data_IF_707870389329
#
_entry.id   IF_707870389329
#
_cell.length_a   1.000
_cell.length_b   1.000
_cell.length_c   1.000
_cell.angle_alpha   90.00
_cell.angle_beta   90.00
_cell.angle_gamma   90.00
#
_symmetry.space_group_name_H-M   'P 1'
#
loop_
_entity.id
_entity.type
_entity.pdbx_description
1 polymer ?
#
# COMPACT_ATOMS: atom_id res chain seq x y z
N UNK A 1 -38.04 16.14 -17.11
CA UNK A 1 -36.35 15.87 -16.79
C UNK A 1 -35.85 14.99 -18.19
N UNK A 2 -34.38 15.61 -18.55
CA UNK A 2 -33.76 14.97 -19.01
C UNK A 2 -32.77 14.12 -18.11
N UNK A 3 -32.60 12.66 -18.14
CA UNK A 3 -31.84 11.97 -17.13
C UNK A 3 -30.37 12.27 -17.43
N UNK A 4 -29.53 12.65 -17.04
CA UNK A 4 -27.86 12.33 -16.73
C UNK A 4 -27.43 11.05 -17.04
N UNK A 5 -26.85 10.76 -17.71
CA UNK A 5 -26.03 9.45 -17.82
C UNK A 5 -25.10 8.71 -16.63
N UNK A 6 -25.38 7.87 -15.82
CA UNK A 6 -24.20 7.93 -15.09
C UNK A 6 -22.93 7.48 -15.24
N UNK A 7 -21.49 7.83 -15.33
CA UNK A 7 -20.16 7.59 -15.84
C UNK A 7 -19.35 8.01 -14.71
N UNK A 8 -18.28 7.23 -14.02
CA UNK A 8 -17.13 7.52 -13.49
C UNK A 8 -16.20 7.99 -14.61
N UNK A 9 -15.19 9.06 -13.88
CA UNK A 9 -14.35 10.09 -13.60
C UNK A 9 -12.87 8.91 -14.60
N UNK A 10 -12.62 9.52 -15.71
CA UNK A 10 -11.21 8.71 -16.09
C UNK A 10 -10.11 8.95 -15.40
N UNK A 11 -10.00 7.25 -14.77
CA UNK A 11 -8.67 7.46 -13.73
C UNK A 11 -9.04 7.78 -12.92
N UNK A 12 -10.49 7.34 -12.15
CA UNK A 12 -11.18 6.96 -10.80
C UNK A 12 -12.22 5.78 -11.30
N UNK A 13 -11.44 5.08 -9.86
CA UNK A 13 -12.34 3.71 -9.92
C UNK A 13 -13.56 3.62 -9.05
N UNK A 14 -14.40 2.63 -9.23
CA UNK A 14 -15.45 2.09 -8.35
C UNK A 14 -15.28 0.66 -8.36
N UNK A 15 -15.03 -0.06 -7.33
CA UNK A 15 -15.70 -1.73 -6.57
C UNK A 15 -16.35 -1.79 -6.86
N UNK A 16 -16.96 -3.09 -7.54
CA UNK A 16 -18.32 -3.71 -7.16
C UNK A 16 -18.11 -4.30 -5.70
N UNK A 17 -19.29 -4.54 -4.87
CA UNK A 17 -19.12 -5.33 -3.81
C UNK A 17 -18.43 -6.14 -3.27
N UNK A 18 -18.25 -7.00 -4.40
CA UNK A 18 -17.41 -8.43 -4.08
C UNK A 18 -15.74 -7.81 -3.87
N UNK A 19 -15.61 -7.10 -4.99
CA UNK A 19 -14.34 -6.19 -5.06
C UNK A 19 -13.42 -5.71 -3.93
N UNK A 20 -14.72 -5.04 -3.12
CA UNK A 20 -14.39 -4.02 -2.28
C UNK A 20 -14.18 -4.95 -1.28
N UNK A 21 -14.84 -5.82 -0.82
CA UNK A 21 -14.96 -6.80 0.08
C UNK A 21 -13.07 -7.45 0.62
N UNK A 22 -13.00 -8.22 -1.08
CA UNK A 22 -11.78 -8.07 -1.15
C UNK A 22 -10.50 -7.12 -0.94
N UNK A 23 -10.69 -5.66 -0.95
CA UNK A 23 -9.98 -4.56 -0.57
C UNK A 23 -10.14 -4.34 0.66
N UNK A 24 -11.43 -4.82 1.18
CA UNK A 24 -11.05 -4.78 2.62
C UNK A 24 -10.10 -5.48 3.58
N UNK A 25 -9.70 -6.93 2.92
CA UNK A 25 -9.41 -8.09 3.70
C UNK A 25 -7.55 -7.22 3.41
N UNK A 26 -7.49 -6.79 2.40
CA UNK A 26 -6.00 -6.10 2.27
C UNK A 26 -5.58 -4.88 3.26
N UNK A 27 -6.85 -4.13 3.57
CA UNK A 27 -6.77 -3.04 4.07
C UNK A 27 -6.44 -3.52 5.74
N UNK A 28 -7.56 -4.59 6.37
CA UNK A 28 -6.98 -5.09 7.15
C UNK A 28 -6.06 -5.76 7.83
N UNK A 29 -5.05 -6.67 6.72
CA UNK A 29 -4.05 -6.91 6.90
C UNK A 29 -2.77 -6.07 7.20
N UNK A 30 -3.10 -4.74 6.52
CA UNK A 30 -1.81 -4.19 6.28
C UNK A 30 -1.99 -3.57 8.00
N UNK A 31 -3.52 -2.87 8.36
CA UNK A 31 -3.56 -2.56 9.79
C UNK A 31 -2.87 -3.17 11.20
N UNK A 32 -3.16 -4.44 10.65
CA UNK A 32 -2.77 -5.66 12.03
C UNK A 32 -1.48 -5.57 11.63
N UNK A 33 -0.90 -5.65 10.16
CA UNK A 33 0.45 -5.96 10.42
C UNK A 33 1.58 -4.08 10.82
N UNK A 34 0.73 -3.34 10.62
CA UNK A 34 1.57 -1.99 10.91
C UNK A 34 1.29 -1.82 12.67
N UNK A 35 0.64 -2.39 12.97
CA UNK A 35 -0.07 -2.34 14.70
C UNK A 35 0.86 -3.20 15.53
N UNK A 36 1.21 -4.75 14.78
CA UNK A 36 2.22 -5.14 15.35
C UNK A 36 3.62 -4.55 15.66
N UNK A 37 3.93 -3.54 14.94
CA UNK A 37 5.27 -2.72 14.89
C UNK A 37 5.06 -1.08 15.77
N UNK A 38 3.64 -1.15 15.96
CA UNK A 38 3.45 -0.29 17.48
C UNK A 38 3.52 1.41 16.56
N UNK A 39 3.15 1.22 15.33
CA UNK A 39 2.50 1.80 14.37
C UNK A 39 1.17 2.87 14.77
N UNK A 40 1.02 4.06 14.91
CA UNK A 40 -0.24 4.51 15.42
C UNK A 40 -1.56 4.87 13.93
N UNK A 41 -2.51 4.58 13.95
CA UNK A 41 -3.72 5.28 13.16
C UNK A 41 -3.31 6.90 12.90
N UNK A 42 -3.23 7.25 11.94
CA UNK A 42 -3.43 8.60 11.65
C UNK A 42 -4.24 9.08 10.49
N UNK A 43 -5.04 9.83 10.19
CA UNK A 43 -5.92 10.31 8.95
C UNK A 43 -5.56 12.16 8.97
N UNK A 44 -4.95 12.52 8.02
CA UNK A 44 -5.05 14.13 7.88
C UNK A 44 -6.08 14.14 6.66
N UNK A 45 -6.38 15.66 6.63
CA UNK A 45 -8.01 16.33 5.71
C UNK A 45 -7.09 16.21 4.45
N UNK A 46 -8.46 15.48 3.42
CA UNK A 46 -7.66 15.46 2.32
C UNK A 46 -7.95 16.31 1.53
N UNK A 47 -8.29 17.99 1.84
CA UNK A 47 -8.43 19.10 1.56
C UNK A 47 -7.55 19.96 2.18
N UNK A 48 -6.34 21.00 2.05
CA UNK A 48 -5.81 21.49 2.79
C UNK A 48 -5.66 22.87 1.94
N UNK A 49 -5.15 23.57 2.36
CA UNK A 49 -4.35 25.03 2.03
C UNK A 49 -3.68 24.96 0.93
N UNK A 50 -3.55 25.50 -0.31
CA UNK A 50 -2.72 25.05 -1.38
C UNK A 50 -1.14 25.89 -0.96
N UNK A 51 -0.84 26.83 -0.38
CA UNK A 51 0.10 27.29 0.44
C UNK A 51 0.95 26.05 1.14
N UNK A 52 0.41 25.14 1.88
CA UNK A 52 0.28 23.92 2.75
C UNK A 52 1.42 23.19 1.48
N UNK A 53 0.29 22.83 0.77
CA UNK A 53 0.74 21.73 0.15
C UNK A 53 1.73 21.67 -1.26
N UNK A 54 1.95 23.43 -1.12
CA UNK A 54 2.77 24.08 -2.24
C UNK A 54 4.15 24.56 -1.59
N UNK A 55 4.18 24.19 -0.83
CA UNK A 55 5.40 24.67 0.24
C UNK A 55 6.51 24.51 -0.44
N UNK A 56 6.46 23.17 -0.77
CA UNK A 56 8.10 22.84 -1.18
C UNK A 56 8.55 23.78 -2.32
N UNK A 57 7.26 23.66 -3.00
CA UNK A 57 7.27 24.99 -4.44
C UNK A 57 7.95 24.07 -5.60
N UNK A 58 7.13 24.15 -6.96
CA UNK A 58 7.70 23.84 -8.03
C UNK A 58 7.98 22.00 -8.19
N UNK A 59 8.34 22.35 -9.87
CA UNK A 59 8.44 21.10 -10.30
C UNK A 59 7.05 20.11 -10.95
N UNK A 60 7.08 18.68 -10.94
CA UNK A 60 5.92 17.98 -11.60
C UNK A 60 4.45 18.22 -10.62
N UNK A 61 4.95 18.05 -9.09
CA UNK A 61 4.03 18.02 -8.28
C UNK A 61 2.71 19.03 -8.66
N UNK A 62 3.57 20.41 -8.94
CA UNK A 62 2.62 21.58 -9.07
C UNK A 62 2.10 21.56 -10.09
N UNK A 63 2.29 20.87 -11.21
CA UNK A 63 1.56 20.66 -12.33
C UNK A 63 0.15 19.95 -12.02
N UNK A 64 0.74 18.70 -11.58
CA UNK A 64 -0.24 17.48 -11.20
C UNK A 64 -0.94 17.78 -9.97
N UNK A 65 -1.34 18.87 -9.12
CA UNK A 65 -2.06 18.83 -7.88
C UNK A 65 -3.22 19.69 -8.01
N UNK A 66 -4.60 18.75 -7.63
CA UNK A 66 -5.93 19.55 -7.84
C UNK A 66 -5.92 20.69 -7.25
N UNK A 67 -6.37 21.54 -7.55
CA UNK A 67 -6.41 23.40 -7.18
C UNK A 67 -7.62 23.85 -7.57
N UNK A 68 -8.35 24.14 -6.58
CA UNK A 68 -9.90 24.78 -6.91
C UNK A 68 -9.66 26.02 -5.47
N UNK A 69 -10.65 27.10 -6.10
CA UNK A 69 -11.33 27.91 -4.70
C UNK A 69 -12.54 27.35 -4.42
N UNK A 70 -12.84 28.30 -3.57
CA UNK A 70 -13.84 27.95 -2.39
C UNK A 70 -14.12 29.16 -1.52
N UNK A 71 -15.06 29.97 -2.02
CA UNK A 71 -15.00 31.24 -1.56
C UNK A 71 -13.79 32.37 -1.75
N UNK A 72 -13.14 32.94 -0.86
CA UNK A 72 -11.87 33.04 -0.83
C UNK A 72 -10.92 32.00 -0.36
N UNK A 73 -11.08 31.10 0.06
CA UNK A 73 -9.98 30.01 0.15
C UNK A 73 -9.52 29.16 -1.22
N UNK A 74 -8.08 29.34 -1.04
CA UNK A 74 -7.42 28.70 -1.80
C UNK A 74 -6.94 27.71 -1.68
N UNK A 75 -7.31 26.15 -2.48
CA UNK A 75 -7.68 24.90 -1.64
C UNK A 75 -7.08 23.91 -3.02
N UNK A 76 -6.55 22.79 -1.92
CA UNK A 76 -5.43 21.66 -2.89
C UNK A 76 -6.40 20.76 -2.49
N UNK A 77 -6.24 20.09 -3.44
CA UNK A 77 -6.24 18.15 -2.98
C UNK A 77 -5.01 17.54 -2.67
N UNK A 78 -4.53 16.83 -1.69
CA UNK A 78 -3.21 16.35 -1.00
C UNK A 78 -3.05 15.53 -2.28
N UNK A 79 -1.55 15.21 -2.46
CA UNK A 79 -0.98 14.52 -3.70
C UNK A 79 -0.63 13.31 -3.42
N UNK A 80 0.09 13.49 -2.02
CA UNK A 80 0.68 12.33 -0.97
C UNK A 80 0.24 12.16 0.14
N UNK A 81 0.68 11.24 1.14
CA UNK A 81 0.11 11.51 2.47
C UNK A 81 1.39 12.21 3.26
N UNK A 82 2.60 12.12 3.36
CA UNK A 82 3.76 12.31 3.62
C UNK A 82 3.83 14.14 3.72
N UNK A 83 3.69 14.89 3.19
CA UNK A 83 3.67 16.46 3.36
C UNK A 83 2.61 17.12 4.25
N UNK A 84 1.45 16.09 3.76
CA UNK A 84 0.27 16.27 5.08
C UNK A 84 0.80 16.22 6.70
N UNK A 85 1.22 14.89 6.50
CA UNK A 85 2.18 14.83 8.00
C UNK A 85 3.05 15.33 8.76
N UNK A 86 4.29 16.12 7.53
CA UNK A 86 4.92 16.98 8.14
C UNK A 86 4.26 18.16 8.60
N UNK A 87 3.73 18.61 7.93
CA UNK A 87 2.88 19.91 8.52
C UNK A 87 2.27 19.46 10.06
N UNK A 88 1.77 18.29 9.93
CA UNK A 88 0.84 17.60 11.31
C UNK A 88 1.65 17.84 12.73
N UNK A 89 3.10 17.29 11.96
CA UNK A 89 4.02 17.06 12.80
C UNK A 89 4.56 17.89 13.76
N UNK A 90 4.84 18.87 12.85
CA UNK A 90 4.79 20.32 12.95
C UNK A 90 4.11 21.31 14.18
N UNK A 91 3.08 21.19 13.34
CA UNK A 91 1.37 21.82 14.25
C UNK A 91 1.62 20.97 15.90
N UNK A 92 1.23 19.89 15.92
CA UNK A 92 1.36 19.16 16.93
C UNK A 92 2.47 18.89 17.60
N UNK A 93 3.68 19.23 17.82
CA UNK A 93 4.76 18.69 18.13
C UNK A 93 4.68 18.65 19.52
N UNK A 94 4.43 19.24 20.48
CA UNK A 94 4.27 19.13 21.81
C UNK A 94 3.25 18.15 22.32
N UNK A 95 2.52 17.60 21.59
CA UNK A 95 1.18 16.90 21.62
C UNK A 95 1.79 14.95 21.71
N UNK A 96 3.01 15.19 20.45
CA UNK A 96 3.56 14.07 20.44
C UNK A 96 4.63 13.55 20.89
N UNK A 97 4.85 12.26 21.11
CA UNK A 97 5.85 11.44 21.40
C UNK A 97 7.13 11.12 20.20
N UNK A 98 8.22 11.47 20.76
CA UNK A 98 9.21 10.99 19.58
C UNK A 98 10.10 9.68 20.17
N UNK A 99 10.59 8.88 18.96
CA UNK A 99 10.28 8.77 18.23
C UNK A 99 8.79 8.57 17.78
N UNK A 100 8.22 9.56 16.67
CA UNK A 100 6.78 9.39 16.35
C UNK A 100 6.21 8.37 15.31
N UNK A 101 5.75 7.21 15.62
CA UNK A 101 5.34 6.03 14.51
C UNK A 101 4.41 5.95 14.37
N UNK A 102 3.70 6.29 13.14
CA UNK A 102 2.35 6.39 12.20
C UNK A 102 2.66 5.44 11.28
N UNK A 103 0.86 4.82 10.91
CA UNK A 103 0.48 4.94 9.38
C UNK A 103 -0.49 5.44 8.80
N UNK A 104 -1.03 5.54 7.72
CA UNK A 104 -1.79 6.29 7.47
C UNK A 104 -2.35 5.40 6.56
N UNK A 105 -3.64 5.03 6.14
CA UNK A 105 -4.05 4.67 4.92
C UNK A 105 -5.50 5.37 4.19
N UNK A 106 -5.22 5.94 3.17
CA UNK A 106 -6.00 6.74 2.75
C UNK A 106 -6.03 7.46 0.79
N UNK A 107 -6.61 8.16 0.90
CA UNK A 107 -6.74 8.67 -0.90
C UNK A 107 -6.13 9.83 -1.28
N UNK A 108 -5.25 9.50 -2.40
CA UNK A 108 -4.56 10.67 -2.44
C UNK A 108 -4.72 10.81 -4.07
N UNK A 109 -4.71 12.48 -4.79
CA UNK A 109 -5.15 12.95 -5.97
C UNK A 109 -3.88 13.12 -6.96
N UNK A 110 -3.71 12.63 -8.42
CA UNK A 110 -2.60 13.45 -9.03
C UNK A 110 -3.49 13.16 -10.25
N UNK A 111 -3.31 15.09 -11.09
CA UNK A 111 -3.91 15.05 -12.29
C UNK A 111 -2.83 14.70 -13.18
N UNK A 112 -1.92 13.42 -13.51
CA UNK A 112 -1.12 12.91 -13.82
C UNK A 112 -2.29 12.31 -15.34
N UNK A 113 -1.86 11.73 -16.50
CA UNK A 113 -2.65 11.13 -17.67
C UNK A 113 -2.89 9.77 -17.19
N UNK A 114 -3.94 9.40 -16.88
CA UNK A 114 -4.86 7.88 -16.33
C UNK A 114 -4.41 7.14 -17.77
N UNK A 115 -3.48 6.00 -16.78
CA UNK A 115 -2.90 4.82 -17.78
C UNK A 115 -3.63 3.69 -16.69
N UNK A 116 -3.70 2.08 -17.53
CA UNK A 116 -3.38 1.12 -16.64
C UNK A 116 -2.46 1.13 -15.79
N UNK A 117 -3.50 0.83 -14.36
CA UNK A 117 -2.50 0.69 -13.69
C UNK A 117 -2.25 1.97 -12.86
N UNK A 118 -2.78 3.29 -13.11
CA UNK A 118 -1.93 4.69 -12.48
C UNK A 118 -3.64 5.34 -12.78
N UNK A 119 -4.10 5.84 -11.70
CA UNK A 119 -5.37 6.21 -11.26
C UNK A 119 -5.40 8.05 -10.95
N UNK A 120 -5.99 8.69 -11.01
CA UNK A 120 -6.06 10.33 -10.77
C UNK A 120 -6.55 10.13 -8.93
N UNK A 121 -7.06 9.37 -8.44
CA UNK A 121 -7.81 9.22 -7.27
C UNK A 121 -7.53 7.31 -7.19
N UNK A 122 -6.42 7.52 -5.87
CA UNK A 122 -6.27 6.14 -5.44
C UNK A 122 -5.36 6.03 -3.90
N UNK A 123 -5.73 4.78 -3.34
CA UNK A 123 -5.40 4.88 -1.92
C UNK A 123 -3.84 4.43 -2.01
N UNK A 124 -2.99 5.05 -0.96
CA UNK A 124 -1.56 4.64 -0.91
C UNK A 124 -1.67 4.05 0.82
N UNK A 125 -1.12 3.29 0.98
CA UNK A 125 -0.92 2.91 2.60
C UNK A 125 0.85 3.20 3.02
N UNK A 126 0.60 4.11 4.12
CA UNK A 126 2.40 4.72 4.22
C UNK A 126 2.40 4.53 6.00
N UNK A 127 3.47 4.12 6.03
CA UNK A 127 4.37 3.73 7.13
C UNK A 127 5.51 4.75 7.54
N UNK A 128 5.55 5.70 8.66
CA UNK A 128 6.53 6.66 8.97
C UNK A 128 7.15 6.89 10.31
N UNK A 129 8.16 6.74 10.42
CA UNK A 129 8.70 7.15 11.82
C UNK A 129 9.91 8.14 11.54
N UNK A 130 9.21 9.63 12.68
CA UNK A 130 9.80 10.44 12.66
C UNK A 130 10.65 10.82 14.04
N UNK A 131 11.75 11.66 13.69
CA UNK A 131 12.62 11.58 14.76
C UNK A 131 12.59 13.19 15.37
N UNK A 132 13.22 13.40 16.71
CA UNK A 132 13.15 14.55 17.26
C UNK A 132 14.99 14.92 17.19
N UNK A 133 15.72 15.80 16.69
CA UNK A 133 16.65 16.37 15.95
C UNK A 133 17.57 15.43 15.36
N UNK A 134 17.18 13.86 15.47
CA UNK A 134 17.89 12.89 15.16
C UNK A 134 16.76 11.63 14.79
N UNK A 135 16.91 10.64 14.02
CA UNK A 135 16.60 9.26 13.69
C UNK A 135 17.66 8.45 13.84
N UNK A 136 18.23 6.57 15.03
CA UNK A 136 18.61 5.81 14.26
C UNK A 136 18.24 5.11 13.40
N UNK A 137 19.44 5.17 12.60
CA UNK A 137 20.13 4.25 10.99
C UNK A 137 18.78 2.82 11.46
N UNK A 138 19.06 2.89 12.13
CA UNK A 138 18.19 1.03 12.89
C UNK A 138 17.01 0.91 12.66
N UNK A 139 16.03 2.14 12.52
CA UNK A 139 15.00 2.64 12.25
C UNK A 139 14.62 2.47 10.32
N UNK A 140 15.68 2.64 9.44
CA UNK A 140 16.17 2.60 8.02
C UNK A 140 16.29 0.87 7.80
N UNK A 141 16.80 0.48 8.32
CA UNK A 141 16.79 -1.31 8.88
C UNK A 141 15.57 -2.02 9.11
N UNK A 142 14.81 -1.74 9.80
CA UNK A 142 13.51 -2.02 10.45
C UNK A 142 12.32 -1.97 9.00
N UNK A 143 12.52 -1.04 8.75
CA UNK A 143 11.45 -0.71 7.20
C UNK A 143 11.05 -1.74 6.66
N UNK A 144 12.24 -2.79 5.36
CA UNK A 144 12.47 -3.17 4.91
C UNK A 144 11.37 -4.71 5.89
N UNK A 145 11.75 -4.75 7.08
CA UNK A 145 10.85 -6.32 7.70
C UNK A 145 10.01 -5.35 7.51
N UNK A 146 9.26 -4.83 7.81
CA UNK A 146 8.24 -4.37 7.77
C UNK A 146 7.24 -4.66 6.49
N UNK A 147 7.76 -4.26 5.31
CA UNK A 147 7.48 -4.35 3.84
C UNK A 147 6.92 -6.03 3.72
N UNK A 148 8.54 -6.56 4.16
CA UNK A 148 8.57 -8.46 3.68
C UNK A 148 7.21 -8.99 4.64
N UNK A 149 7.28 -8.48 5.69
CA UNK A 149 5.98 -8.86 6.59
C UNK A 149 4.70 -9.04 5.79
N UNK A 150 4.15 -7.52 5.42
CA UNK A 150 3.10 -7.46 5.42
C UNK A 150 3.03 -7.81 4.14
N UNK A 151 3.91 -8.27 2.80
CA UNK A 151 3.66 -8.57 2.09
C UNK A 151 3.17 -10.48 1.53
N UNK A 152 4.66 -10.82 2.77
CA UNK A 152 4.15 -12.30 3.40
C UNK A 152 2.82 -12.40 3.61
N UNK A 153 2.24 -11.84 4.70
CA UNK A 153 0.84 -11.81 5.30
C UNK A 153 -0.14 -11.47 4.68
N UNK A 154 -0.29 -11.01 3.34
CA UNK A 154 -1.08 -10.82 2.08
C UNK A 154 -0.91 -12.02 1.41
N UNK A 155 0.22 -12.89 1.43
CA UNK A 155 0.26 -13.64 0.59
C UNK A 155 1.48 -13.93 -0.81
N UNK A 156 2.00 -12.79 -0.61
CA UNK A 156 3.28 -12.54 -1.62
C UNK A 156 4.36 -13.46 -1.13
N UNK A 157 5.28 -13.99 -1.88
CA UNK A 157 6.58 -14.69 -2.13
C UNK A 157 7.52 -14.24 -2.68
N UNK A 158 7.27 -14.11 -3.61
CA UNK A 158 8.13 -13.56 -4.93
C UNK A 158 8.20 -12.29 -5.07
N UNK A 159 8.86 -11.67 -4.26
CA UNK A 159 9.02 -9.66 -4.20
C UNK A 159 10.47 -9.60 -4.49
N UNK A 160 11.31 -8.34 -3.89
CA UNK A 160 12.63 -8.20 -3.93
C UNK A 160 12.45 -6.68 -3.58
N UNK A 161 12.89 -6.22 -2.18
CA UNK A 161 13.27 -5.20 -1.76
C UNK A 161 14.57 -4.68 -1.98
N UNK A 162 14.58 -3.61 -3.07
CA UNK A 162 15.53 -3.26 -3.57
C UNK A 162 16.51 -1.75 -2.57
N UNK A 163 17.41 -2.10 -2.19
CA UNK A 163 17.53 -0.99 -1.23
C UNK A 163 18.73 -0.13 -1.69
N UNK A 164 19.06 1.30 -1.67
CA UNK A 164 20.11 2.40 -1.85
C UNK A 164 20.48 3.07 -1.26
N UNK A 165 21.07 3.87 -0.80
CA UNK A 165 21.32 5.04 -0.33
C UNK A 165 21.89 6.53 -0.89
N UNK A 166 21.21 7.07 -1.01
CA UNK A 166 21.23 8.50 -1.91
C UNK A 166 22.75 9.40 -2.20
N UNK A 167 23.21 8.86 -0.30
CA UNK A 167 24.80 9.40 -0.01
C UNK A 167 26.05 8.74 -0.72
N UNK A 168 25.65 8.06 -1.24
CA UNK A 168 26.45 6.72 -2.40
C UNK A 168 26.67 7.61 -3.32
N UNK A 169 25.35 8.06 -4.32
CA UNK A 169 24.67 8.43 -5.30
C UNK A 169 25.60 10.24 -5.43
N UNK A 170 25.22 10.41 -4.78
CA UNK A 170 26.03 12.02 -4.61
C UNK A 170 27.59 11.75 -4.63
N UNK A 171 27.63 11.29 -3.41
CA UNK A 171 28.79 11.19 -3.00
C UNK A 171 30.04 10.99 -4.34
N UNK A 172 29.61 9.59 -5.18
CA UNK A 172 30.31 9.23 -6.59
C UNK A 172 30.18 10.68 -7.44
N UNK A 173 29.04 10.82 -7.58
CA UNK A 173 29.28 12.84 -8.56
C UNK A 173 29.99 13.25 -8.14
N UNK A 174 30.43 13.79 -6.94
CA UNK A 174 31.12 14.64 -6.23
C UNK A 174 32.61 14.27 -6.65
N UNK A 175 32.86 12.88 -6.85
CA UNK A 175 34.21 12.20 -7.29
C UNK A 175 34.22 12.87 -8.67
N UNK A 176 33.39 12.47 -9.78
CA UNK A 176 33.29 13.33 -11.06
C UNK A 176 33.16 15.15 -10.52
N UNK A 177 32.91 15.57 -9.27
CA UNK A 177 32.73 16.88 -10.02
C UNK A 177 31.08 17.44 -10.75
N UNK A 178 30.40 16.55 -10.13
CA UNK A 178 29.32 16.77 -10.80
C UNK A 178 28.16 16.91 -10.14
N UNK A 179 28.89 17.62 -8.56
CA UNK A 179 27.54 17.58 -7.74
C UNK A 179 26.30 18.85 -7.51
N UNK A 180 26.66 19.77 -8.60
CA UNK A 180 25.50 20.51 -8.93
C UNK A 180 24.57 20.09 -10.03
N UNK A 181 24.84 18.97 -10.98
CA UNK A 181 24.34 18.05 -11.77
C UNK A 181 23.88 16.83 -11.14
N UNK A 182 23.98 16.51 -10.00
CA UNK A 182 23.32 15.33 -9.11
C UNK A 182 21.99 15.07 -9.35
N UNK A 183 21.18 16.10 -9.31
CA UNK A 183 19.33 15.79 -9.58
C UNK A 183 19.27 15.68 -10.99
N UNK A 184 19.74 16.50 -11.60
CA UNK A 184 19.47 15.57 -13.45
C UNK A 184 19.71 14.45 -13.63
N UNK A 185 20.96 14.19 -13.06
CA UNK A 185 21.53 13.06 -13.14
C UNK A 185 20.41 11.78 -12.81
N UNK A 186 20.55 12.08 -11.88
CA UNK A 186 19.13 10.77 -10.69
C UNK A 186 18.02 11.01 -11.44
N UNK A 187 17.73 11.98 -11.82
CA UNK A 187 15.92 11.77 -13.28
C UNK A 187 16.06 11.21 -13.86
N UNK A 188 17.58 11.61 -14.50
CA UNK A 188 17.61 10.61 -15.98
C UNK A 188 18.28 8.97 -16.19
N UNK A 189 19.04 8.69 -15.04
CA UNK A 189 19.27 7.43 -14.27
C UNK A 189 18.01 6.52 -14.00
N UNK A 190 17.21 7.39 -12.95
CA UNK A 190 15.88 6.58 -13.16
C UNK A 190 15.06 6.23 -14.31
N UNK A 191 15.03 6.43 -15.51
CA UNK A 191 14.78 6.25 -16.50
C UNK A 191 15.56 4.67 -17.00
N UNK A 192 16.65 4.30 -16.26
CA UNK A 192 17.01 3.33 -17.19
C UNK A 192 16.33 1.66 -17.65
N UNK A 193 15.88 1.60 -16.67
CA UNK A 193 14.61 0.11 -16.58
C UNK A 193 13.80 0.67 -17.79
N UNK A 194 13.02 2.01 -18.27
CA UNK A 194 12.38 2.07 -19.37
C UNK A 194 12.93 2.02 -20.70
N UNK A 195 14.25 2.66 -20.79
CA UNK A 195 14.22 3.47 -22.04
C UNK A 195 16.11 2.94 -22.36
N UNK A 196 16.52 1.91 -21.42
CA UNK A 196 17.82 1.71 -21.62
C UNK A 196 19.30 2.26 -21.38
N UNK A 197 20.34 2.10 -21.12
CA UNK A 197 21.65 2.41 -21.12
C UNK A 197 21.72 3.74 -22.39
N UNK A 198 21.69 3.11 -23.28
CA UNK A 198 22.22 3.61 -24.64
C UNK A 198 21.63 5.81 -24.95
N UNK A 199 20.33 5.24 -24.47
CA UNK A 199 19.37 5.98 -24.26
C UNK A 199 19.56 7.37 -23.03
N UNK A 200 19.81 6.53 -21.66
CA UNK A 200 20.49 7.50 -20.53
C UNK A 200 21.76 8.07 -21.47
N UNK A 201 22.34 7.30 -21.63
CA UNK A 201 23.81 7.68 -22.25
C UNK A 201 23.85 9.19 -22.44
N UNK A 202 22.92 9.08 -23.93
CA UNK A 202 22.37 10.20 -24.90
C UNK A 202 21.71 11.22 -24.14
N UNK A 203 21.27 11.26 -23.07
CA UNK A 203 20.26 12.09 -21.92
C UNK A 203 21.40 12.91 -21.46
N UNK A 204 22.44 11.86 -21.08
CA UNK A 204 23.37 12.60 -19.87
C UNK A 204 24.39 13.34 -20.70
N UNK A 205 24.44 13.65 -21.82
CA UNK A 205 25.95 14.02 -22.57
C UNK A 205 24.93 15.45 -23.56
N UNK A 206 23.19 15.44 -23.81
CA UNK A 206 22.87 16.30 -24.63
C UNK A 206 22.74 17.62 -23.76
N UNK A 207 22.81 18.77 -24.49
CA UNK A 207 22.65 19.65 -24.20
C UNK A 207 22.19 20.32 -22.64
N UNK A 208 21.22 19.63 -22.35
CA UNK A 208 20.22 19.64 -21.26
C UNK A 208 20.70 19.74 -19.95
N UNK A 209 21.57 18.55 -20.26
CA UNK A 209 22.41 18.51 -18.52
C UNK A 209 24.29 18.43 -19.34
N UNK A 210 24.58 18.40 -20.11
CA UNK A 210 26.11 18.53 -20.90
C UNK A 210 26.80 17.51 -19.98
N UNK A 211 26.58 16.39 -19.72
CA UNK A 211 28.38 15.70 -19.15
C UNK A 211 29.21 15.26 -20.09
N UNK A 212 30.60 15.52 -19.66
CA UNK A 212 31.32 14.63 -21.00
C UNK A 212 31.19 12.99 -20.92
N UNK A 213 31.48 12.93 -21.96
CA UNK A 213 30.95 11.47 -22.62
C UNK A 213 31.88 10.25 -21.26
N UNK A 214 33.35 10.55 -20.88
CA UNK A 214 33.57 9.82 -20.01
C UNK A 214 33.24 9.60 -19.13
N UNK A 215 32.52 10.82 -18.36
CA UNK A 215 31.64 10.72 -17.33
C UNK A 215 30.27 10.20 -17.09
N UNK A 216 29.71 10.39 -18.15
CA UNK A 216 28.84 9.31 -18.83
C UNK A 216 28.78 7.90 -18.67
N UNK A 217 29.70 7.29 -18.90
CA UNK A 217 30.01 6.05 -19.43
C UNK A 217 30.88 5.55 -18.05
N UNK A 218 31.15 6.70 -16.78
CA UNK A 218 31.75 6.28 -15.65
C UNK A 218 30.24 5.93 -14.67
N UNK A 219 29.18 6.72 -14.78
CA UNK A 219 28.22 7.10 -14.17
C UNK A 219 27.55 5.72 -14.35
N UNK A 220 27.28 5.40 -15.99
CA UNK A 220 26.42 3.55 -16.14
C UNK A 220 26.98 2.66 -15.52
N UNK A 221 28.27 2.58 -16.10
CA UNK A 221 29.41 1.49 -14.94
C UNK A 221 29.18 1.42 -13.67
N UNK A 222 29.17 2.58 -12.85
CA UNK A 222 29.23 2.94 -11.63
C UNK A 222 28.11 1.99 -11.45
N UNK A 223 26.53 2.29 -11.88
CA UNK A 223 25.07 1.93 -11.44
C UNK A 223 24.94 0.37 -11.63
N UNK A 224 25.87 0.00 -13.53
CA UNK A 224 25.95 -1.28 -13.59
C UNK A 224 26.36 -2.79 -12.90
N UNK A 225 26.68 -1.89 -11.55
CA UNK A 225 27.20 -3.31 -10.50
C UNK A 225 26.47 -3.70 -10.05
N UNK A 226 26.27 -5.03 -10.41
CA UNK A 226 25.47 -6.27 -9.84
C UNK A 226 26.15 -7.62 -9.28
N UNK A 227 25.40 -8.33 -8.72
CA UNK A 227 26.07 -9.17 -8.06
C UNK A 227 25.28 -9.77 -7.33
N UNK A 228 25.49 -10.70 -5.85
CA UNK A 228 25.08 -10.83 -4.52
C UNK A 228 25.66 -9.52 -3.79
N UNK A 229 24.65 -9.27 -2.74
CA UNK A 229 24.97 -7.97 -1.79
C UNK A 229 26.23 -8.10 -1.27
N UNK A 230 26.72 -8.87 -0.44
CA UNK A 230 28.41 -8.87 -0.26
C UNK A 230 29.63 -8.43 -1.62
N UNK A 231 28.73 -8.70 -2.83
CA UNK A 231 29.84 -8.87 -3.65
C UNK A 231 29.46 -7.14 -4.27
N UNK A 232 28.07 -6.35 -4.27
CA UNK A 232 27.87 -5.05 -4.80
C UNK A 232 28.52 -4.58 -3.31
N UNK A 233 28.39 -4.99 -2.17
CA UNK A 233 29.54 -4.07 -0.97
C UNK A 233 30.68 -3.81 -1.11
N UNK A 234 31.42 -5.07 -1.50
CA UNK A 234 32.58 -5.06 -1.70
C UNK A 234 33.27 -3.91 -2.72
N UNK A 235 32.42 -3.81 -4.29
CA UNK A 235 32.75 -3.52 -5.39
C UNK A 235 32.75 -1.62 -4.77
N UNK A 236 31.64 -1.39 -4.11
CA UNK A 236 31.77 -0.46 -3.48
C UNK A 236 32.98 0.29 -2.04
N UNK A 237 33.66 -0.35 -1.43
CA UNK A 237 34.33 -0.79 -0.88
C UNK A 237 35.73 -0.08 -1.62
N UNK A 238 35.70 -0.21 -2.96
CA UNK A 238 36.25 0.39 -3.75
C UNK A 238 36.83 2.01 -4.19
N UNK A 239 35.70 2.79 -3.72
CA UNK A 239 35.51 4.15 -3.58
C UNK A 239 35.95 4.26 -2.70
N UNK A 240 35.65 4.16 -1.27
CA UNK A 240 36.22 4.38 -0.15
C UNK A 240 36.87 5.14 0.37
N UNK A 241 37.12 6.36 1.21
CA UNK A 241 38.44 7.27 1.23
C UNK A 241 38.52 8.20 0.28
N UNK A 242 37.47 8.62 -0.97
CA UNK A 242 37.37 9.28 -2.04
C UNK A 242 36.44 10.17 -2.07
N UNK A 243 35.77 10.14 -0.75
CA UNK A 243 34.50 11.35 -0.39
C UNK A 243 33.80 11.04 0.23
N UNK A 244 33.71 12.10 1.49
CA UNK A 244 33.33 11.74 3.33
C UNK A 244 31.87 11.25 3.16
N UNK A 245 30.74 12.01 1.69
CA UNK A 245 28.99 11.76 1.75
C UNK A 245 29.26 10.33 1.13
N UNK A 246 30.23 10.07 0.21
CA UNK A 246 29.77 8.45 -0.14
C UNK A 246 30.34 7.45 0.80
N UNK A 247 31.42 7.91 1.96
CA UNK A 247 31.75 6.98 3.00
C UNK A 247 30.61 6.81 3.85
N UNK A 248 30.29 7.96 4.13
CA UNK A 248 28.57 7.79 5.13
C UNK A 248 27.75 7.21 4.57
N UNK A 249 27.23 7.08 3.23
CA UNK A 249 26.38 6.20 2.33
C UNK A 249 26.79 4.87 2.83
N UNK A 250 27.53 4.64 2.30
CA UNK A 250 28.39 3.30 2.02
C UNK A 250 27.99 2.71 3.69
N UNK A 251 28.69 3.37 4.86
CA UNK A 251 28.24 3.03 6.27
C UNK A 251 26.85 2.67 6.72
N UNK A 252 26.28 4.01 6.21
CA UNK A 252 24.58 3.42 6.81
C UNK A 252 24.32 2.22 5.76
N UNK A 253 24.69 2.33 4.30
CA UNK A 253 24.18 0.80 3.73
C UNK A 253 24.22 -0.35 4.41
N UNK A 254 25.83 -0.28 4.70
CA UNK A 254 26.57 -1.74 5.67
C UNK A 254 25.31 -1.68 6.85
N UNK A 255 25.29 -0.81 7.66
CA UNK A 255 24.14 -0.71 8.74
C UNK A 255 23.31 -1.95 8.47
N UNK A 256 22.05 -1.06 7.67
CA UNK A 256 20.52 -1.09 7.32
C UNK A 256 20.72 -2.85 6.39
N UNK A 257 21.63 -3.45 5.66
CA UNK A 257 21.95 -4.62 4.83
C UNK A 257 22.21 -5.58 6.37
N UNK A 258 23.31 -5.44 6.95
CA UNK A 258 23.62 -6.38 7.52
C UNK A 258 22.49 -6.52 8.85
N UNK A 259 21.64 -5.55 9.10
CA UNK A 259 20.74 -5.65 10.91
C UNK A 259 19.28 -6.58 9.56
N UNK A 260 19.20 -7.02 8.25
CA UNK A 260 17.96 -7.40 7.47
C UNK A 260 17.31 -8.70 8.18
N UNK A 261 18.99 -9.75 8.34
CA UNK A 261 18.57 -10.87 8.54
C UNK A 261 18.09 -11.19 10.36
N UNK A 262 18.56 -10.34 11.36
CA UNK A 262 18.24 -9.76 12.62
C UNK A 262 17.05 -9.66 12.52
N UNK A 263 15.99 -8.57 11.61
CA UNK A 263 15.44 -8.26 11.37
C UNK A 263 14.34 -9.34 10.57
N UNK A 264 14.58 -10.42 10.46
CA UNK A 264 13.81 -11.49 9.88
C UNK A 264 13.67 -11.55 8.58
N UNK A 265 14.37 -10.84 7.23
CA UNK A 265 13.94 -10.42 5.84
C UNK A 265 14.80 -11.54 5.71
N UNK A 266 14.49 -12.37 4.62
CA UNK A 266 15.41 -13.50 4.09
C UNK A 266 16.04 -12.58 2.87
N UNK A 267 17.43 -13.51 2.67
CA UNK A 267 18.39 -12.71 1.57
C UNK A 267 18.23 -12.53 0.05
N UNK A 268 16.97 -13.67 0.24
CA UNK A 268 16.21 -13.34 -1.07
C UNK A 268 15.39 -12.73 -1.83
N UNK A 269 15.37 -12.14 -0.19
CA UNK A 269 14.02 -10.32 -0.44
C UNK A 269 14.13 -9.31 -0.67
N UNK A 270 15.81 -9.21 -0.60
CA UNK A 270 16.10 -8.02 -0.25
C UNK A 270 17.54 -8.19 -1.68
N UNK A 271 17.97 -6.58 -2.36
CA UNK A 271 18.99 -6.62 -2.83
C UNK A 271 19.40 -5.22 -3.08
N UNK A 272 20.81 -4.63 -2.67
CA UNK A 272 21.48 -3.58 -3.01
C UNK A 272 21.54 -3.61 -4.50
N UNK A 273 20.76 -2.15 -4.82
CA UNK A 273 20.72 -1.84 -6.61
C UNK A 273 20.79 -0.37 -6.31
N UNK A 274 22.12 -0.19 -7.05
CA UNK A 274 22.61 1.26 -7.21
C UNK A 274 21.55 1.90 -8.35
N UNK A 275 20.65 1.47 -9.05
CA UNK A 275 19.69 2.05 -10.58
C UNK A 275 18.34 2.40 -9.45
N UNK A 276 18.65 2.05 -7.79
CA UNK A 276 17.62 3.22 -7.40
C UNK A 276 17.78 4.42 -7.27
N UNK A 277 18.12 5.30 -8.06
CA UNK A 277 18.27 6.86 -7.87
C UNK A 277 16.55 7.52 -7.80
N UNK A 278 15.59 6.92 -8.21
CA UNK A 278 14.39 7.54 -7.84
C UNK A 278 14.25 7.29 -6.56
N UNK A 279 13.15 8.95 -6.31
CA UNK A 279 12.04 8.85 -4.92
C UNK A 279 11.48 10.37 -4.83
N UNK A 280 10.81 11.30 -4.34
CA UNK A 280 10.54 12.15 -4.42
C UNK A 280 11.70 12.96 -3.79
N UNK A 281 12.12 14.05 -4.56
CA UNK A 281 13.41 14.95 -4.17
C UNK A 281 13.62 15.16 -2.79
N UNK A 282 12.89 14.85 -2.11
CA UNK A 282 12.85 14.95 -0.31
C UNK A 282 14.18 14.23 0.45
N UNK A 283 14.14 12.69 0.10
CA UNK A 283 14.49 11.70 0.07
C UNK A 283 16.39 12.14 0.05
N UNK A 284 16.96 11.61 1.66
CA UNK A 284 18.08 12.53 1.55
C UNK A 284 18.99 11.03 2.01
N UNK A 285 18.87 10.09 2.59
CA UNK A 285 19.50 8.59 3.01
C UNK A 285 19.21 7.83 2.04
N UNK A 286 18.82 6.65 2.96
CA UNK A 286 18.56 5.05 2.20
C UNK A 286 16.96 5.64 1.50
N UNK A 287 16.70 4.50 0.84
CA UNK A 287 15.66 4.60 -0.07
C UNK A 287 15.55 2.97 -0.86
N UNK A 288 14.08 3.24 -1.01
CA UNK A 288 13.45 1.43 -0.55
C UNK A 288 12.53 1.38 -2.29
N UNK A 289 12.84 -0.21 -3.14
CA UNK A 289 11.71 -0.10 -3.78
C UNK A 289 11.45 -1.32 -4.22
N UNK A 290 10.21 -1.83 -4.34
CA UNK A 290 9.93 -3.29 -4.07
C UNK A 290 9.06 -3.56 -5.29
N UNK A 291 9.62 -4.36 -6.29
CA UNK A 291 8.95 -5.04 -7.26
C UNK A 291 8.59 -6.52 -7.32
N UNK A 292 7.35 -7.02 -7.75
CA UNK A 292 7.12 -8.66 -7.84
C UNK A 292 8.06 -9.39 -9.00
N UNK A 293 8.55 -10.22 -8.53
CA UNK A 293 9.71 -10.94 -9.49
C UNK A 293 9.04 -11.21 -10.40
N UNK A 294 7.76 -12.04 -10.58
CA UNK A 294 7.29 -12.93 -11.28
C UNK A 294 6.40 -11.83 -12.36
N UNK A 295 6.08 -10.37 -12.10
CA UNK A 295 5.54 -9.57 -12.63
C UNK A 295 5.90 -8.13 -12.85
N UNK A 296 7.56 -7.99 -13.81
CA UNK A 296 8.36 -6.91 -13.35
C UNK A 296 7.60 -5.35 -14.53
N UNK A 297 6.80 -6.13 -15.21
CA UNK A 297 6.31 -5.05 -16.03
C UNK A 297 5.23 -4.14 -15.34
N UNK A 298 5.18 -4.41 -13.88
CA UNK A 298 4.31 -3.96 -13.07
C UNK A 298 4.51 -2.45 -12.24
N UNK A 299 6.55 -3.19 -12.50
CA UNK A 299 7.10 -1.96 -12.07
C UNK A 299 7.20 -1.63 -10.00
N UNK A 300 7.59 -1.05 -9.77
CA UNK A 300 6.74 -0.10 -8.22
C UNK A 300 5.51 -0.97 -7.64
N UNK A 301 5.90 -1.57 -6.59
CA UNK A 301 4.77 -1.88 -5.77
C UNK A 301 4.70 -1.02 -4.53
N UNK A 302 5.65 -0.80 -4.06
CA UNK A 302 6.37 -0.09 -2.88
C UNK A 302 7.50 0.69 -2.91
N UNK A 303 7.10 2.03 -2.07
CA UNK A 303 8.42 2.44 -2.10
C UNK A 303 8.76 3.61 -1.52
N UNK A 304 9.88 3.93 -0.71
CA UNK A 304 9.96 4.77 0.42
C UNK A 304 12.16 5.18 0.94
N UNK A 305 11.65 6.09 1.69
CA UNK A 305 13.16 6.24 1.92
C UNK A 305 13.00 7.02 3.05
N UNK A 306 14.67 7.64 3.27
CA UNK A 306 14.75 8.46 4.98
C UNK A 306 14.61 10.23 4.08
N UNK A 307 14.37 11.16 4.76
CA UNK A 307 14.08 12.81 4.39
C UNK A 307 14.48 13.15 5.77
N UNK A 308 15.24 14.10 5.93
CA UNK A 308 15.68 14.90 6.81
C UNK A 308 14.87 16.33 7.14
N UNK A 309 14.89 16.95 6.10
CA UNK A 309 14.37 18.54 5.68
C UNK A 309 12.72 18.70 5.29
N UNK A 310 12.03 17.70 5.52
CA UNK A 310 10.21 17.58 5.33
C UNK A 310 10.12 18.52 5.84
N UNK A 311 10.12 18.66 7.20
CA UNK A 311 8.69 19.33 8.16
C UNK A 311 9.86 21.19 8.09
N UNK A 312 11.21 21.24 7.11
CA UNK A 312 11.41 22.75 7.56
C UNK A 312 10.72 23.86 7.28
N UNK A 313 9.75 23.30 6.23
CA UNK A 313 8.81 24.36 5.39
C UNK A 313 7.54 24.58 6.54
N UNK A 314 7.52 24.23 7.76
CA UNK A 314 6.67 24.04 8.92
C UNK A 314 6.98 24.61 10.16
N UNK A 315 8.71 24.33 10.80
CA UNK A 315 9.44 24.85 11.84
C UNK A 315 10.62 24.46 11.66
N UNK A 316 11.10 25.43 12.48
CA UNK A 316 12.53 25.32 12.57
C UNK A 316 12.92 24.24 13.16
N UNK A 317 12.11 23.01 13.53
CA UNK A 317 13.14 21.88 14.42
C UNK A 317 13.54 20.89 13.27
N UNK A 318 14.47 20.29 13.63
CA UNK A 318 14.97 19.09 12.86
C UNK A 318 13.99 17.25 12.97
N UNK A 319 13.34 17.39 12.18
CA UNK A 319 12.78 16.44 12.45
C UNK A 319 12.74 15.21 11.20
N UNK A 320 13.74 14.85 11.27
CA UNK A 320 14.45 13.72 10.41
C UNK A 320 13.14 12.41 10.48
N UNK A 321 12.75 12.03 8.98
CA UNK A 321 11.75 10.33 8.89
C UNK A 321 12.27 9.66 7.97
N UNK A 322 11.42 8.38 8.71
CA UNK A 322 12.05 7.22 7.17
C UNK A 322 10.54 6.61 6.95
N UNK A 323 10.47 6.23 5.91
CA UNK A 323 9.25 6.13 5.71
C UNK A 323 8.71 5.19 4.68
N UNK A 324 7.47 4.46 4.49
CA UNK A 324 7.06 3.77 2.94
C UNK A 324 5.67 3.70 2.77
N UNK A 325 5.61 4.16 1.37
CA UNK A 325 4.33 4.00 0.77
C UNK A 325 3.72 2.82 -0.32
N UNK A 326 3.06 2.12 0.10
CA UNK A 326 2.07 1.15 -1.28
C UNK A 326 1.59 1.48 -1.98
N UNK A 327 1.25 1.71 -3.16
CA UNK A 327 0.43 2.20 -3.97
C UNK A 327 -0.69 1.18 -4.16
N UNK A 328 -1.65 1.07 -3.31
CA UNK A 328 -2.42 0.04 -2.90
C UNK A 328 -3.69 -0.24 -3.81
N UNK A 329 -3.96 0.63 -4.22
CA UNK A 329 -5.34 0.85 -5.39
C UNK A 329 -4.27 -0.51 -6.75
N UNK A 330 -3.31 0.43 -7.08
CA UNK A 330 -2.51 -0.22 -8.19
C UNK A 330 -2.18 -1.50 -7.76
N UNK A 331 -1.85 -1.84 -6.93
CA UNK A 331 -1.14 -3.32 -6.30
C UNK A 331 -2.71 -4.11 -6.45
N UNK A 332 -4.03 -3.66 -5.71
CA UNK A 332 -4.94 -4.59 -6.10
C UNK A 332 -5.31 -4.53 -7.47
N UNK A 333 -5.29 -3.76 -8.18
CA UNK A 333 -5.68 -3.70 -9.48
C UNK A 333 -4.96 -4.76 -10.67
N UNK A 334 -3.83 -4.52 -10.13
CA UNK A 334 -2.60 -5.65 -11.05
C UNK A 334 -3.11 -6.83 -10.73
N UNK A 335 -2.98 -7.51 -9.22
CA UNK A 335 -3.41 -9.02 -8.75
C UNK A 335 -4.53 -9.41 -9.39
N UNK A 336 -5.67 -8.54 -9.22
CA UNK A 336 -7.30 -8.45 -10.16
C UNK A 336 -7.12 -8.97 -11.47
N UNK A 337 -6.09 -8.36 -12.05
CA UNK A 337 -6.02 -8.69 -13.76
C UNK A 337 -5.15 -9.92 -13.95
N UNK A 338 -4.28 -9.95 -12.77
CA UNK A 338 -3.16 -11.05 -13.03
C UNK A 338 -3.97 -12.43 -12.31
N UNK A 339 -5.23 -12.17 -11.72
CA UNK A 339 -6.07 -13.29 -11.13
C UNK A 339 -5.27 -14.22 -10.00
N UNK A 340 -4.93 -13.30 -9.64
CA UNK A 340 -4.17 -13.81 -8.03
C UNK A 340 -4.72 -13.66 -6.86
N UNK A 341 -5.69 -12.67 -6.68
CA UNK A 341 -6.66 -12.20 -5.70
C UNK A 341 -7.95 -13.70 -5.66
N UNK A 342 -7.06 -14.41 -4.14
CA UNK A 342 -8.22 -15.46 -3.76
C UNK A 342 -9.47 -15.71 -3.75
N UNK A 343 -10.05 -16.48 -4.64
CA UNK A 343 -11.62 -16.36 -5.41
C UNK A 343 -12.13 -17.30 -4.26
N UNK A 344 -11.51 -18.29 -3.10
CA UNK A 344 -12.05 -19.48 -2.82
C UNK A 344 -12.35 -18.39 -1.24
N UNK A 345 -11.80 -16.99 -0.92
CA UNK A 345 -11.65 -15.79 0.26
C UNK A 345 -13.52 -15.45 0.13
N UNK A 346 -14.67 -16.14 0.67
CA UNK A 346 -15.68 -15.26 0.97
C UNK A 346 -16.08 -13.61 0.39
N UNK A 347 -16.32 -13.68 0.30
CA UNK A 347 -16.66 -12.07 -0.96
C UNK A 347 -18.67 -11.18 -0.55
N UNK A 348 -19.24 -12.52 0.26
CA UNK A 348 -20.52 -12.66 0.26
C UNK A 348 -21.00 -11.06 1.27
N UNK A 349 -21.92 -10.62 1.50
CA UNK A 349 -22.12 -9.35 2.85
C UNK A 349 -23.07 -9.88 3.87
N UNK A 350 -23.06 -10.97 3.76
CA UNK A 350 -23.94 -11.77 4.72
C UNK A 350 -23.04 -13.19 4.97
N UNK A 351 -23.33 -13.96 6.05
CA UNK A 351 -22.96 -15.28 6.48
C UNK A 351 -24.16 -16.04 6.27
N UNK A 352 -25.33 -15.79 6.76
CA UNK A 352 -26.56 -16.18 6.52
C UNK A 352 -27.83 -15.35 6.23
N UNK A 353 -28.22 -15.86 5.52
CA UNK A 353 -29.60 -15.09 4.61
C UNK A 353 -31.00 -16.21 5.21
N UNK A 354 -31.56 -15.11 6.01
CA UNK A 354 -33.38 -15.93 7.08
C UNK A 354 -34.20 -15.66 5.80
N UNK A 355 -34.62 -16.82 5.33
CA UNK A 355 -35.76 -16.60 4.49
C UNK A 355 -37.19 -17.45 5.40
N UNK A 356 -37.91 -16.27 5.85
CA UNK A 356 -39.07 -16.64 6.85
C UNK A 356 -40.15 -17.13 5.97
N UNK A 357 -41.02 -18.39 5.94
CA UNK A 357 -41.99 -18.65 5.43
C UNK A 357 -43.31 -18.85 6.08
N UNK A 358 -43.06 -17.72 6.90
CA UNK A 358 -44.74 -17.40 7.90
C UNK A 358 -45.11 -16.06 7.50
N UNK A 359 -46.37 -15.79 7.85
CA UNK A 359 -46.93 -14.44 8.01
C UNK A 359 -46.25 -13.59 9.22
N UNK A 360 -46.17 -14.09 10.15
CA UNK A 360 -45.37 -13.28 11.07
C UNK A 360 -44.09 -13.95 11.30
N UNK A 361 -43.37 -12.58 11.47
CA UNK A 361 -41.96 -12.70 10.89
C UNK A 361 -41.21 -12.16 12.41
N UNK A 362 -41.58 -12.46 13.90
CA UNK A 362 -41.40 -12.14 14.93
C UNK A 362 -40.32 -13.06 15.23
N UNK A 363 -40.42 -14.61 14.91
CA UNK A 363 -39.40 -15.84 15.24
C UNK A 363 -38.60 -15.41 14.45
N UNK A 364 -38.42 -15.19 13.15
CA UNK A 364 -37.27 -14.97 12.18
C UNK A 364 -36.56 -13.82 12.57
N UNK A 365 -37.45 -12.91 13.14
CA UNK A 365 -36.34 -11.57 13.72
C UNK A 365 -35.90 -11.54 14.99
N UNK A 366 -36.39 -12.67 16.03
CA UNK A 366 -35.72 -12.95 17.35
C UNK A 366 -34.25 -13.96 16.66
N UNK A 367 -34.33 -14.89 15.48
CA UNK A 367 -33.16 -16.06 15.08
C UNK A 367 -32.31 -14.61 14.87
N UNK A 368 -32.46 -14.14 13.71
CA UNK A 368 -31.57 -12.86 12.96
C UNK A 368 -30.57 -12.33 14.42
N UNK A 369 -31.76 -11.82 15.39
CA UNK A 369 -30.72 -11.52 16.35
C UNK A 369 -29.99 -12.37 17.24
N UNK A 370 -30.55 -13.25 17.44
CA UNK A 370 -29.80 -14.19 18.16
C UNK A 370 -27.95 -14.70 17.42
N UNK A 371 -28.56 -14.75 16.12
CA UNK A 371 -27.41 -14.74 15.20
C UNK A 371 -25.98 -13.81 15.55
N UNK A 372 -26.70 -12.46 15.15
CA UNK A 372 -25.79 -11.15 15.04
C UNK A 372 -25.58 -11.36 16.72
N UNK A 373 -25.83 -11.52 17.50
CA UNK A 373 -25.39 -11.81 18.57
C UNK A 373 -24.11 -12.80 19.27
N UNK A 374 -24.44 -13.95 18.33
CA UNK A 374 -23.15 -14.62 18.06
C UNK A 374 -21.98 -14.20 17.17
N UNK A 375 -22.20 -13.18 16.76
CA UNK A 375 -20.70 -12.69 15.85
C UNK A 375 -21.78 -12.96 13.84
N UNK A 376 -22.46 -13.64 13.86
CA UNK A 376 -22.69 -14.46 12.63
C UNK A 376 -23.62 -13.00 11.64
N UNK A 377 -22.64 -12.52 10.73
CA UNK A 377 -23.65 -11.55 9.81
C UNK A 377 -24.64 -12.05 8.93
N UNK A 378 -25.77 -12.09 9.72
CA UNK A 378 -27.00 -12.23 9.57
C UNK A 378 -28.13 -11.18 8.67
N UNK A 379 -28.77 -11.43 7.80
CA UNK A 379 -29.71 -10.62 6.72
C UNK A 379 -30.55 -11.66 6.79
N UNK A 380 -31.86 -10.99 7.04
CA UNK A 380 -33.24 -11.16 6.69
C UNK A 380 -33.88 -10.97 5.38
N UNK A 381 -34.62 -11.93 5.12
CA UNK A 381 -35.01 -11.67 3.27
C UNK A 381 -36.40 -11.43 3.79
N UNK A 382 -36.67 -9.84 3.82
CA UNK A 382 -38.38 -9.75 4.26
C UNK A 382 -39.25 -9.26 3.08
N UNK A 383 -38.31 -9.59 1.53
CA UNK A 383 -39.44 -9.31 0.82
C UNK A 383 -40.26 -9.95 0.38
N UNK A 384 -41.60 -9.64 -0.59
CA UNK A 384 -42.36 -10.51 -0.56
C UNK A 384 -41.76 -11.02 -2.31
N UNK A 385 -41.46 -12.38 -2.03
CA UNK A 385 -41.17 -12.78 -3.27
C UNK A 385 -40.92 -14.41 -3.67
N UNK A 386 -41.26 -15.11 -4.87
CA UNK A 386 -41.52 -16.60 -4.98
C UNK A 386 -39.87 -17.60 -4.60
N UNK A 387 -40.45 -18.34 -3.52
CA UNK A 387 -38.85 -19.07 -3.09
C UNK A 387 -37.65 -18.75 -3.91
N UNK A 388 -38.41 -19.48 -5.11
CA UNK A 388 -36.78 -19.82 -6.48
C UNK A 388 -35.82 -18.43 -6.23
N UNK A 389 -36.92 -17.17 -6.21
CA UNK A 389 -36.17 -15.80 -6.40
C UNK A 389 -35.09 -15.74 -5.26
N UNK A 390 -35.88 -16.03 -4.01
CA UNK A 390 -35.33 -15.91 -2.70
C UNK A 390 -34.11 -16.60 -2.63
N UNK A 391 -33.67 -17.90 -3.19
CA UNK A 391 -33.23 -18.79 -3.22
C UNK A 391 -31.74 -17.90 -4.00
N UNK A 392 -31.98 -17.87 -5.22
CA UNK A 392 -30.84 -17.18 -6.53
C UNK A 392 -30.43 -15.79 -5.93
N UNK A 393 -31.31 -15.10 -4.95
CA UNK A 393 -30.47 -14.00 -4.24
C UNK A 393 -29.55 -14.21 -3.21
N UNK A 394 -29.94 -15.35 -2.66
CA UNK A 394 -28.45 -15.87 -1.77
C UNK A 394 -27.02 -16.91 -2.76
N UNK A 395 -28.00 -17.51 -3.62
CA UNK A 395 -26.96 -17.74 -4.53
C UNK A 395 -26.18 -16.41 -5.51
N UNK A 396 -26.35 -15.47 -6.05
CA UNK A 396 -26.06 -14.84 -6.65
C UNK A 396 -25.37 -13.56 -5.69
N UNK A 397 -25.30 -13.70 -4.10
CA UNK A 397 -24.86 -12.51 -3.19
C UNK A 397 -23.27 -13.61 -2.91
N UNK A 398 -23.42 -15.26 -2.92
CA UNK A 398 -22.70 -15.76 -3.02
C UNK A 398 -22.98 -16.66 -0.71
N UNK A 399 -23.93 -16.16 -0.52
CA UNK A 399 -23.96 -15.96 0.86
C UNK A 399 -24.24 -17.65 1.70
N UNK A 400 -23.14 -17.98 2.22
CA UNK A 400 -22.58 -19.72 2.22
C UNK A 400 -24.08 -20.54 3.14
N UNK A 401 -24.63 -19.90 4.07
CA UNK A 401 -25.44 -20.47 4.23
C UNK A 401 -27.51 -19.52 4.28
N UNK A 402 -28.13 -20.82 4.51
CA UNK A 402 -29.84 -20.26 4.41
C UNK A 402 -30.52 -21.15 5.31
N UNK A 403 -30.87 -20.38 6.11
CA UNK A 403 -32.08 -20.87 7.22
C UNK A 403 -33.91 -20.23 6.26
N UNK A 404 -34.17 -21.51 6.75
CA UNK A 404 -35.67 -21.68 5.78
C UNK A 404 -35.94 -21.83 7.85
N UNK A 405 -37.42 -20.87 7.81
CA UNK A 405 -38.35 -20.94 9.17
C UNK A 405 -39.28 -20.90 9.05
N UNK A 406 -39.89 -22.22 8.82
CA UNK A 406 -41.74 -22.23 7.87
C UNK A 406 -42.21 -22.84 10.13
N UNK A 407 -43.93 -22.79 10.09
CA UNK A 407 -44.18 -23.08 10.93
C UNK A 407 -43.86 -24.21 11.96
N UNK A 408 -43.53 -25.21 11.17
CA UNK A 408 -43.39 -25.98 11.60
C UNK A 408 -41.62 -26.01 12.50
N UNK A 409 -40.69 -25.67 11.99
CA UNK A 409 -39.41 -25.74 12.21
C UNK A 409 -39.81 -24.52 13.54
N UNK A 410 -40.31 -23.66 13.76
CA UNK A 410 -41.19 -22.76 14.75
C UNK A 410 -41.56 -23.39 16.16
N UNK A 411 -42.54 -24.42 15.55
CA UNK A 411 -43.13 -25.24 16.18
C UNK A 411 -41.89 -26.88 17.32
N UNK A 412 -41.24 -26.79 16.45
CA UNK A 412 -40.45 -28.19 16.80
C UNK A 412 -39.46 -27.44 17.73
N UNK A 413 -39.27 -25.86 17.60
CA UNK A 413 -38.09 -25.46 18.07
C UNK A 413 -36.46 -25.45 17.65
N UNK A 414 -36.83 -26.21 16.24
CA UNK A 414 -35.70 -26.23 15.05
C UNK A 414 -35.50 -25.44 14.38
N UNK A 415 -34.21 -25.01 13.20
CA UNK A 415 -34.11 -24.05 12.39
C UNK A 415 -33.44 -25.38 11.24
N UNK A 416 -33.82 -24.79 10.28
CA UNK A 416 -33.27 -25.33 8.70
C UNK A 416 -32.45 -25.06 8.08
N UNK A 417 -31.38 -25.04 8.27
CA UNK A 417 -30.26 -24.28 8.02
C UNK A 417 -29.10 -25.24 6.56
N UNK A 418 -29.10 -24.58 5.57
CA UNK A 418 -28.53 -25.30 4.70
C UNK A 418 -27.42 -24.54 4.05
N UNK A 419 -26.15 -25.60 3.75
CA UNK A 419 -24.66 -24.98 3.36
C UNK A 419 -25.09 -24.62 1.66
N UNK A 420 -24.77 -24.22 1.56
CA UNK A 420 -25.28 -23.35 0.11
C UNK A 420 -24.32 -24.07 -0.84
N UNK A 421 -22.82 -24.52 -0.44
CA UNK A 421 -21.80 -25.09 -0.98
C UNK A 421 -21.92 -26.56 -1.46
N UNK A 422 -22.46 -26.94 -0.12
CA UNK A 422 -22.63 -28.44 0.11
C UNK A 422 -23.99 -29.50 -0.74
N UNK A 423 -24.89 -28.52 -0.53
CA UNK A 423 -26.17 -28.96 -0.98
C UNK A 423 -27.23 -29.19 0.39
N UNK A 424 -26.25 -29.72 1.53
CA UNK A 424 -26.61 -30.36 2.64
C UNK A 424 -27.18 -29.32 3.52
N UNK A 425 -28.78 -30.25 3.86
CA UNK A 425 -29.65 -28.98 4.78
C UNK A 425 -29.82 -29.81 5.96
N UNK A 426 -29.62 -29.32 7.42
CA UNK A 426 -29.99 -30.08 8.74
C UNK A 426 -30.67 -29.45 9.06
N UNK A 427 -31.74 -30.07 10.11
CA UNK A 427 -32.91 -29.72 11.26
C UNK A 427 -31.73 -29.67 12.53
N UNK A 428 -31.74 -28.59 13.62
CA UNK A 428 -30.57 -28.12 14.42
C UNK A 428 -31.58 -27.10 15.25
N UNK A 429 -31.48 -27.18 16.68
CA UNK A 429 -31.58 -26.15 17.38
C UNK A 429 -31.25 -24.81 17.27
N UNK A 430 -31.23 -23.54 17.53
CA UNK A 430 -30.75 -22.43 16.96
C UNK A 430 -29.29 -22.32 17.44
N UNK A 431 -28.88 -22.57 18.93
CA UNK A 431 -27.62 -23.44 19.59
C UNK A 431 -26.73 -23.96 18.80
N UNK A 432 -27.07 -25.20 18.11
CA UNK A 432 -26.58 -26.21 17.63
C UNK A 432 -26.35 -25.16 16.09
N UNK A 433 -26.99 -24.95 15.30
CA UNK A 433 -27.02 -24.30 14.25
C UNK A 433 -25.70 -23.53 14.18
N UNK A 434 -25.81 -22.53 15.60
CA UNK A 434 -24.76 -21.54 15.34
C UNK A 434 -23.09 -21.97 15.37
N UNK A 435 -23.24 -23.22 16.70
CA UNK A 435 -21.79 -23.66 16.49
C UNK A 435 -21.37 -24.04 14.80
N UNK A 436 -22.40 -24.49 14.39
CA UNK A 436 -22.07 -25.32 12.86
C UNK A 436 -21.62 -24.23 12.11
N UNK A 437 -22.19 -22.87 12.00
CA UNK A 437 -22.20 -21.89 11.01
C UNK A 437 -20.86 -21.42 11.23
N UNK A 438 -20.49 -21.34 12.58
CA UNK A 438 -19.15 -20.48 13.11
C UNK A 438 -17.78 -21.62 12.67
N UNK A 439 -17.87 -22.95 12.79
CA UNK A 439 -17.23 -23.92 12.41
C UNK A 439 -16.79 -23.64 10.74
N UNK A 440 -17.70 -23.73 10.57
CA UNK A 440 -17.77 -23.50 8.62
C UNK A 440 -17.16 -22.86 8.16
N UNK A 441 -17.66 -21.15 8.72
CA UNK A 441 -16.88 -19.92 7.97
C UNK A 441 -15.58 -19.54 8.96
N UNK A 442 -14.99 -20.42 10.18
CA UNK A 442 -13.34 -20.05 10.40
C UNK A 442 -13.08 -21.40 9.65
N UNK A 443 -13.51 -22.52 8.75
CA UNK A 443 -12.81 -23.05 7.32
C UNK A 443 -12.53 -22.44 6.46
N UNK A 444 -13.55 -21.79 6.01
CA UNK A 444 -13.78 -20.29 4.93
C UNK A 444 -13.10 -19.51 4.87
N UNK A 445 -12.58 -18.79 5.62
CA UNK A 445 -12.08 -17.73 5.94
C UNK A 445 -9.99 -18.10 6.10
N UNK A 446 -9.73 -19.27 6.00
CA UNK A 446 -8.39 -19.56 6.05
C UNK A 446 -8.05 -19.56 4.92
N UNK A 447 -6.46 -19.05 4.52
CA UNK A 447 -6.21 -19.03 3.43
C UNK A 447 -5.57 -17.21 3.16
N UNK A 448 -4.70 -17.25 2.76
CA UNK A 448 -3.94 -15.82 2.46
C UNK A 448 -4.61 -14.99 1.24
N UNK A 449 -4.55 -13.84 0.99
CA UNK A 449 -5.60 -12.92 0.69
C UNK A 449 -5.10 -12.68 -1.17
N UNK A 450 -3.87 -13.20 -1.32
CA UNK A 450 -3.25 -13.60 -2.96
C UNK A 450 -2.46 -15.07 -2.73
N UNK A 451 -3.17 -15.38 -3.81
CA UNK A 451 -2.36 -16.26 -4.54
C UNK A 451 -1.14 -16.67 -5.38
N UNK A 452 0.23 -16.46 -5.27
CA UNK A 452 1.09 -16.51 -6.40
C UNK A 452 0.75 -17.99 -6.94
N UNK A 453 1.03 -18.32 -8.18
CA UNK A 453 0.45 -19.07 -9.39
C UNK A 453 2.32 -20.04 -9.47
#
# INVERSE_FOLDING_TARGET
>A
MAKTAPRTLSGFMELLPGQQQQFERILKTLRETYSLYGFTPLDTPAIEASEVLLAKGGGETEKQIYRFTKGDSDLSLRFDLTVPLAKYVALHYNDLSFPFRRYQIGKVYRGERAQRGRFREFYQADIDIIGDGKLSILNEAEIPSIIYRTFSALGLKRFQIRVNNRKILNGFYAMLGLTEKSGDIMRTVDKLDKIGPEKVRALLVAEDIGLPEESADEILKFIAIRGSNAEVLTALDGYQGRNEVFDQGLSELKIVTGSLAAFGVPEENFAVDLTIARGLDYYTGTVYETTLLDHPEIGSVCSGGRYDNLAEYYTDKQLPGVGISIGLTRLFYVLGEQGMLNPALPTAPADVLILPMTEDLSPAIALATELRSAGIRTQLHCEEKKFKAKMNYADKLGIPYVIFLGEDEIHAGVVACKDMASGEQTKLSAAETIARIQSGLSEREKGAVILEK
#
